data_IF_314185302426
#
_entry.id   IF_314185302426
#
_cell.length_a   1.000
_cell.length_b   1.000
_cell.length_c   1.000
_cell.angle_alpha   90.00
_cell.angle_beta   90.00
_cell.angle_gamma   90.00
#
_symmetry.space_group_name_H-M   'P 1'
#
loop_
_entity.id
_entity.type
_entity.pdbx_description
1 polymer ?
#
# COMPACT_ATOMS: atom_id res chain seq x y z
N UNK A 1 -34.11 0.70 21.93
CA UNK A 1 -34.40 0.24 20.71
C UNK A 1 -35.79 -0.56 20.51
N UNK A 2 -36.59 -0.65 21.31
CA UNK A 2 -37.90 -0.94 21.26
C UNK A 2 -38.28 0.16 20.23
N UNK A 3 -38.55 1.68 20.44
CA UNK A 3 -39.24 2.20 19.61
C UNK A 3 -38.72 2.63 18.46
N UNK A 4 -37.66 2.29 18.04
CA UNK A 4 -37.54 2.27 16.50
C UNK A 4 -37.67 1.05 15.69
N UNK A 5 -37.91 0.13 16.39
CA UNK A 5 -38.12 -1.34 15.83
C UNK A 5 -39.88 -1.20 15.77
N UNK A 6 -40.40 -0.69 16.80
CA UNK A 6 -41.79 -0.63 16.64
C UNK A 6 -41.97 0.49 15.57
N UNK A 7 -41.37 1.46 15.41
CA UNK A 7 -41.82 2.38 14.73
C UNK A 7 -41.76 2.25 13.01
N UNK A 8 -40.19 1.37 12.98
CA UNK A 8 -40.48 0.33 11.86
C UNK A 8 -41.15 -0.58 11.18
N UNK A 9 -41.81 -1.30 12.52
CA UNK A 9 -42.46 -2.39 12.01
C UNK A 9 -41.71 -3.57 11.58
N UNK A 10 -40.61 -3.78 12.37
CA UNK A 10 -39.33 -4.26 12.07
C UNK A 10 -39.27 -5.80 13.25
N UNK A 11 -39.25 -6.94 12.76
CA UNK A 11 -39.42 -7.68 14.26
C UNK A 11 -37.99 -7.51 15.00
N UNK A 12 -37.59 -8.13 16.30
CA UNK A 12 -36.52 -8.29 17.15
C UNK A 12 -36.15 -9.49 16.73
N UNK A 13 -34.49 -9.31 16.32
CA UNK A 13 -33.56 -10.32 16.02
C UNK A 13 -32.35 -10.36 16.93
N UNK A 14 -32.10 -11.36 17.42
CA UNK A 14 -30.30 -11.19 18.07
C UNK A 14 -29.80 -11.27 16.67
N UNK A 15 -29.01 -10.43 16.62
CA UNK A 15 -27.89 -10.25 15.96
C UNK A 15 -26.88 -11.58 15.39
N UNK A 16 -26.19 -11.95 14.18
CA UNK A 16 -25.56 -12.84 14.64
C UNK A 16 -24.03 -12.17 15.37
N UNK A 17 -23.64 -13.60 15.67
CA UNK A 17 -22.06 -13.38 17.11
C UNK A 17 -20.72 -12.83 16.29
N UNK A 18 -20.54 -12.88 14.60
CA UNK A 18 -20.00 -12.16 14.13
C UNK A 18 -20.35 -10.65 13.52
N UNK A 19 -21.33 -9.91 14.33
CA UNK A 19 -21.93 -8.71 13.97
C UNK A 19 -21.13 -7.94 15.15
N UNK A 20 -21.03 -6.76 14.87
CA UNK A 20 -20.07 -6.12 16.28
C UNK A 20 -21.18 -5.17 17.11
N UNK A 21 -20.82 -5.55 18.19
CA UNK A 21 -21.34 -4.84 19.17
C UNK A 21 -21.06 -3.61 20.09
N UNK A 22 -22.16 -2.98 21.26
CA UNK A 22 -21.59 -1.99 21.84
C UNK A 22 -20.16 -2.00 22.30
N UNK A 23 -19.79 -3.13 22.98
CA UNK A 23 -18.89 -3.53 23.71
C UNK A 23 -17.55 -3.82 22.79
N UNK A 24 -17.58 -4.35 21.15
CA UNK A 24 -16.96 -3.98 20.31
C UNK A 24 -16.54 -2.76 20.20
N UNK A 25 -17.21 -1.90 20.09
CA UNK A 25 -16.97 -0.06 20.28
C UNK A 25 -16.18 0.12 20.76
N UNK A 26 -16.99 -0.21 22.43
CA UNK A 26 -15.89 0.60 23.57
C UNK A 26 -14.40 -0.06 23.16
N UNK A 27 -14.52 -0.97 23.13
CA UNK A 27 -12.90 -1.48 23.57
C UNK A 27 -12.18 -0.95 21.85
N UNK A 28 -12.49 -0.48 21.07
CA UNK A 28 -12.06 0.31 20.00
C UNK A 28 -11.50 1.59 20.56
N UNK A 29 -12.34 2.17 20.77
CA UNK A 29 -12.16 3.61 22.14
C UNK A 29 -11.34 3.52 22.96
N UNK A 30 -11.82 2.58 23.34
CA UNK A 30 -10.34 2.02 24.46
C UNK A 30 -9.06 2.17 24.25
N UNK A 31 -8.87 1.29 23.02
CA UNK A 31 -7.24 0.98 22.82
C UNK A 31 -7.04 2.23 21.93
N UNK A 32 -7.45 3.14 20.90
CA UNK A 32 -7.31 4.82 20.47
C UNK A 32 -6.78 5.52 21.44
N UNK A 33 -7.69 5.54 22.38
CA UNK A 33 -7.23 6.92 23.80
C UNK A 33 -6.55 6.20 24.63
N UNK A 34 -5.85 4.84 24.54
CA UNK A 34 -5.15 4.62 25.70
C UNK A 34 -3.68 4.65 25.62
N UNK A 35 -2.98 6.05 26.71
CA UNK A 35 -2.24 6.55 26.71
C UNK A 35 -1.22 5.74 26.92
N UNK A 36 -0.85 5.08 27.64
CA UNK A 36 0.10 3.70 27.24
C UNK A 36 0.68 2.53 25.97
N UNK A 37 -0.30 3.16 24.71
CA UNK A 37 0.07 2.69 23.48
C UNK A 37 1.62 3.63 23.29
N UNK A 38 2.45 2.52 22.84
CA UNK A 38 3.52 2.97 21.81
C UNK A 38 3.39 3.60 21.11
N UNK A 39 3.86 5.13 20.98
CA UNK A 39 3.74 5.93 19.71
C UNK A 39 4.90 5.56 18.80
N UNK A 40 4.16 5.56 17.28
CA UNK A 40 5.77 5.28 16.35
C UNK A 40 5.49 6.67 15.14
N UNK A 41 6.40 7.06 15.02
CA UNK A 41 6.55 8.19 13.77
C UNK A 41 6.55 7.84 12.37
N UNK A 42 5.27 7.82 11.25
CA UNK A 42 4.95 7.51 10.16
C UNK A 42 5.07 8.87 9.48
N UNK A 43 6.07 9.02 8.12
CA UNK A 43 6.59 10.08 7.17
C UNK A 43 5.35 9.67 6.15
N UNK A 44 4.71 10.55 6.34
CA UNK A 44 3.87 9.91 4.91
C UNK A 44 3.98 11.65 3.89
N UNK A 45 4.44 11.15 3.04
CA UNK A 45 5.14 11.37 1.83
C UNK A 45 3.97 11.93 0.37
N UNK A 46 3.26 12.64 0.22
CA UNK A 46 2.17 13.01 -0.56
C UNK A 46 2.15 14.28 -1.47
N UNK A 47 1.14 13.79 -1.73
CA UNK A 47 0.79 15.98 -2.62
C UNK A 47 -0.65 16.45 -1.88
N UNK A 48 -0.56 17.63 -1.59
CA UNK A 48 -1.88 17.79 -0.71
C UNK A 48 -1.84 17.58 0.67
N UNK A 49 -1.25 17.45 1.57
CA UNK A 49 -0.74 16.49 2.96
C UNK A 49 -1.12 17.74 4.40
N UNK A 50 -0.79 18.76 3.50
CA UNK A 50 -1.00 19.87 4.41
C UNK A 50 -2.16 21.05 4.30
N UNK A 51 -2.27 20.70 3.30
CA UNK A 51 -3.60 21.53 3.04
C UNK A 51 -5.06 21.42 3.75
N UNK A 52 -5.19 19.99 4.71
CA UNK A 52 -6.40 20.00 5.17
C UNK A 52 -7.52 19.39 4.46
N UNK A 53 -6.94 19.04 3.10
CA UNK A 53 -8.37 18.05 1.94
C UNK A 53 -8.44 16.51 3.04
N UNK A 54 -9.39 15.91 2.51
CA UNK A 54 -9.94 15.14 2.81
C UNK A 54 -9.41 13.79 1.43
N UNK A 55 -7.96 14.49 0.67
CA UNK A 55 -7.61 13.40 -0.43
C UNK A 55 -7.02 12.52 0.25
N UNK A 56 -6.89 12.05 1.47
CA UNK A 56 -6.12 10.84 1.87
C UNK A 56 -7.49 10.06 3.14
N UNK A 57 -8.29 10.42 3.14
CA UNK A 57 -9.32 10.16 3.82
C UNK A 57 -9.40 8.54 4.42
N UNK A 58 -9.18 7.92 3.23
CA UNK A 58 -9.69 6.29 2.99
C UNK A 58 -8.37 5.75 3.66
N UNK A 59 -7.11 6.23 3.39
CA UNK A 59 -5.90 5.66 4.06
C UNK A 59 -5.62 5.51 5.49
N UNK A 60 -6.42 7.15 5.87
CA UNK A 60 -6.20 7.64 6.98
C UNK A 60 -7.21 7.16 8.04
N UNK A 61 -8.22 6.67 7.90
CA UNK A 61 -9.32 5.44 8.34
C UNK A 61 -8.27 3.74 8.30
N UNK A 62 -7.58 3.47 7.47
CA UNK A 62 -7.11 2.42 7.34
C UNK A 62 -6.20 2.47 8.49
N UNK A 63 -5.22 3.32 8.90
CA UNK A 63 -4.18 3.77 10.15
C UNK A 63 -4.78 3.87 10.96
N UNK A 64 -6.19 4.21 11.30
CA UNK A 64 -7.22 3.78 12.52
C UNK A 64 -7.15 2.09 12.54
N UNK A 65 -7.48 1.58 12.14
CA UNK A 65 -7.70 0.12 12.10
C UNK A 65 -6.45 -0.19 12.45
N UNK A 66 -5.48 -0.13 12.08
CA UNK A 66 -3.75 -0.82 12.44
C UNK A 66 -3.82 -0.26 13.74
N UNK A 67 -4.04 0.93 13.88
CA UNK A 67 -3.75 1.57 15.97
C UNK A 67 -4.49 0.80 16.63
N UNK A 68 -5.87 0.13 16.30
CA UNK A 68 -6.72 -0.99 16.90
C UNK A 68 -6.27 -2.00 16.93
N UNK A 69 -5.69 -2.62 16.06
CA UNK A 69 -5.05 -4.20 15.81
C UNK A 69 -3.85 -3.96 16.37
N UNK A 70 -2.96 -3.36 16.56
CA UNK A 70 -1.67 -3.40 17.04
C UNK A 70 -1.22 -2.72 18.32
N UNK A 71 -2.53 -2.26 18.68
CA UNK A 71 -2.61 -1.06 20.06
C UNK A 71 -1.23 -0.33 19.81
N UNK A 72 -1.25 0.61 19.19
CA UNK A 72 0.10 1.96 18.73
C UNK A 72 -1.10 3.16 18.85
N UNK A 73 -0.14 4.09 18.78
CA UNK A 73 -0.81 5.36 18.77
C UNK A 73 0.45 5.65 17.47
N UNK A 74 -0.12 6.31 16.38
CA UNK A 74 0.26 7.18 15.31
C UNK A 74 0.71 8.39 15.56
N UNK A 75 2.01 8.38 15.20
CA UNK A 75 2.11 10.26 14.79
C UNK A 75 2.49 10.20 13.03
N UNK A 76 2.10 11.39 12.81
CA UNK A 76 2.22 11.34 11.43
C UNK A 76 2.80 12.87 10.75
N UNK A 77 4.07 12.63 10.29
CA UNK A 77 4.66 13.70 9.59
C UNK A 77 4.02 13.77 8.61
N UNK A 78 3.11 14.79 8.03
CA UNK A 78 2.87 15.17 6.96
C UNK A 78 4.17 15.59 5.47
N UNK A 79 4.45 15.20 5.09
CA UNK A 79 5.62 15.51 4.30
C UNK A 79 4.94 16.17 2.68
N UNK A 80 4.82 17.13 2.48
CA UNK A 80 4.81 17.27 0.62
C UNK A 80 5.88 17.09 0.03
N UNK A 81 5.84 15.96 -1.01
CA UNK A 81 6.89 15.82 -1.98
C UNK A 81 7.74 16.45 -2.20
N UNK A 82 7.21 17.46 -2.89
CA UNK A 82 7.85 18.93 -3.58
C UNK A 82 8.99 19.15 -2.50
N UNK A 83 8.80 19.26 -1.07
CA UNK A 83 9.57 19.79 -0.38
C UNK A 83 11.22 18.96 -0.09
N UNK A 84 10.82 17.86 -0.41
CA UNK A 84 12.30 16.68 -1.03
C UNK A 84 13.17 16.75 -2.26
N UNK A 85 12.72 18.15 -2.97
CA UNK A 85 13.38 18.41 -3.92
C UNK A 85 13.66 20.54 -3.92
N UNK A 86 15.05 20.48 -3.71
CA UNK A 86 15.51 22.10 -4.01
C UNK A 86 16.15 22.15 -2.34
N UNK A 87 16.52 23.21 -2.27
CA UNK A 87 17.07 23.63 -0.90
C UNK A 87 16.63 22.83 0.37
N UNK A 88 15.32 22.55 0.54
CA UNK A 88 15.15 22.37 1.78
C UNK A 88 15.29 20.39 1.77
N UNK A 89 15.88 20.51 0.31
CA UNK A 89 15.83 18.53 0.70
C UNK A 89 16.79 17.95 1.36
N UNK A 90 17.26 18.39 2.06
CA UNK A 90 18.63 18.02 2.89
C UNK A 90 17.93 17.64 4.68
N UNK A 91 17.42 18.68 5.01
CA UNK A 91 16.67 18.55 5.98
C UNK A 91 15.50 17.80 6.07
N UNK A 92 14.37 17.93 4.91
CA UNK A 92 13.30 16.81 4.42
C UNK A 92 13.63 15.30 4.89
N UNK A 93 15.57 15.00 3.98
CA UNK A 93 15.63 13.81 4.06
C UNK A 93 16.07 12.98 5.89
N UNK A 94 16.60 14.34 6.51
CA UNK A 94 17.27 13.88 7.85
C UNK A 94 15.86 14.21 8.74
N UNK A 95 14.78 14.87 8.51
CA UNK A 95 13.23 14.34 8.81
C UNK A 95 12.70 12.73 8.57
N UNK A 96 12.84 12.43 7.19
CA UNK A 96 12.45 11.31 6.98
C UNK A 96 13.34 10.01 7.86
N UNK A 97 14.08 10.45 8.05
CA UNK A 97 15.52 9.30 8.46
C UNK A 97 15.27 8.97 10.26
N UNK A 98 14.53 9.77 10.88
CA UNK A 98 14.09 10.07 12.04
C UNK A 98 12.64 9.24 12.13
N UNK A 99 12.53 9.01 11.45
CA UNK A 99 10.63 8.14 10.96
C UNK A 99 11.05 6.69 11.14
N UNK A 100 9.87 6.00 12.09
CA UNK A 100 9.57 4.61 12.13
C UNK A 100 9.40 3.92 10.79
N UNK A 101 9.01 4.86 9.71
CA UNK A 101 8.37 3.85 8.47
C UNK A 101 8.71 5.34 7.85
N UNK A 102 8.12 4.78 6.27
CA UNK A 102 7.93 5.77 4.92
C UNK A 102 6.61 5.24 4.13
N UNK A 103 5.72 6.02 4.05
CA UNK A 103 4.70 5.53 3.37
C UNK A 103 4.55 6.60 2.25
N UNK A 104 4.26 6.18 1.26
CA UNK A 104 3.84 6.53 -0.46
C UNK A 104 2.50 6.29 -1.07
N UNK A 105 1.37 7.28 -0.71
CA UNK A 105 -0.01 6.97 -1.08
C UNK A 105 0.25 6.45 -2.57
N UNK A 106 -1.30 6.18 -3.08
CA UNK A 106 -1.18 6.58 -4.79
C UNK A 106 -1.08 8.07 -5.20
N UNK A 107 -1.42 7.99 -6.47
CA UNK A 107 -1.71 9.81 -6.96
C UNK A 107 -1.83 9.48 -8.35
N UNK A 108 -1.66 10.97 -8.84
CA UNK A 108 -1.49 11.25 -10.43
C UNK A 108 -1.11 12.38 -10.80
N UNK A 109 -0.39 12.40 -12.08
CA UNK A 109 0.61 13.43 -12.64
C UNK A 109 1.68 13.28 -12.23
N UNK A 110 2.67 14.23 -12.68
CA UNK A 110 4.36 14.26 -12.97
C UNK A 110 4.91 15.21 -11.56
N UNK A 111 3.99 15.95 -10.65
CA UNK A 111 4.18 16.96 -9.74
C UNK A 111 4.80 16.19 -8.31
N UNK A 112 5.97 16.32 -7.57
CA UNK A 112 6.60 16.24 -6.55
C UNK A 112 6.93 14.00 -6.94
N UNK A 113 7.07 13.76 -8.51
CA UNK A 113 7.67 12.34 -8.39
C UNK A 113 9.27 12.50 -7.77
N UNK A 114 10.21 13.19 -8.16
CA UNK A 114 11.65 13.07 -7.68
C UNK A 114 11.92 13.31 -6.43
N UNK A 115 10.85 14.20 -5.60
CA UNK A 115 10.52 13.82 -4.15
C UNK A 115 10.29 12.76 -3.42
N UNK A 116 9.34 12.06 -4.18
CA UNK A 116 9.23 10.71 -3.89
C UNK A 116 9.94 9.94 -3.85
N UNK A 117 10.56 9.77 -5.20
CA UNK A 117 11.65 8.63 -5.45
C UNK A 117 12.78 9.10 -4.19
N UNK A 118 13.21 9.77 -4.00
CA UNK A 118 13.75 10.46 -2.90
C UNK A 118 13.10 9.83 -1.62
N UNK A 119 12.25 9.86 -1.51
CA UNK A 119 11.70 9.24 -0.17
C UNK A 119 12.32 7.46 -0.46
N UNK A 120 11.79 6.97 -1.38
CA UNK A 120 11.93 5.89 -1.61
C UNK A 120 13.48 5.46 -1.14
N UNK A 121 14.16 5.91 -2.00
CA UNK A 121 15.89 5.97 -1.75
C UNK A 121 16.35 6.52 -0.42
N UNK A 122 15.60 6.90 0.40
CA UNK A 122 15.80 7.22 1.91
C UNK A 122 15.58 5.63 2.50
N UNK A 123 14.42 5.62 2.28
CA UNK A 123 13.44 3.69 2.95
C UNK A 123 14.99 3.20 2.83
N UNK A 124 15.58 3.15 1.45
CA UNK A 124 16.37 1.71 0.77
C UNK A 124 17.60 1.90 1.53
N UNK A 125 17.95 2.61 1.19
CA UNK A 125 19.32 3.29 2.05
C UNK A 125 19.86 3.25 3.63
N UNK A 126 18.25 3.76 4.19
CA UNK A 126 18.18 3.52 5.90
C UNK A 126 17.59 2.68 6.27
N UNK A 127 17.09 1.28 5.56
CA UNK A 127 16.97 0.21 5.94
C UNK A 127 15.10 0.69 6.83
N UNK A 128 14.58 1.66 6.26
CA UNK A 128 13.43 2.15 7.19
C UNK A 128 12.36 1.54 6.53
N UNK A 129 11.13 0.78 7.17
CA UNK A 129 10.18 0.09 6.43
C UNK A 129 9.60 1.26 6.02
N UNK A 130 9.18 0.63 4.61
CA UNK A 130 8.91 0.87 3.20
C UNK A 130 7.55 0.76 3.14
N UNK A 131 6.49 1.57 3.05
CA UNK A 131 4.81 0.59 1.99
C UNK A 131 4.64 1.71 1.23
N UNK A 132 4.69 1.78 -0.25
CA UNK A 132 4.39 2.01 -1.32
C UNK A 132 2.86 1.69 -1.70
N UNK A 133 1.71 2.46 -2.17
CA UNK A 133 0.75 1.93 -2.80
C UNK A 133 0.64 2.60 -4.10
N UNK A 134 -0.16 1.80 -5.57
CA UNK A 134 -0.47 2.41 -6.42
C UNK A 134 0.75 3.46 -7.26
N UNK A 135 0.88 4.42 -7.01
CA UNK A 135 2.22 5.41 -7.31
C UNK A 135 3.35 5.27 -6.55
N UNK A 136 3.01 5.04 -5.39
CA UNK A 136 3.94 4.54 -4.59
C UNK A 136 4.85 3.34 -5.03
N UNK A 137 3.99 1.98 -5.45
CA UNK A 137 4.87 1.06 -6.04
C UNK A 137 5.61 1.42 -7.45
N UNK A 138 4.91 2.55 -7.95
CA UNK A 138 5.82 2.77 -9.49
C UNK A 138 7.01 3.99 -9.33
N UNK A 139 6.76 4.95 -7.99
CA UNK A 139 8.10 5.65 -7.70
C UNK A 139 8.93 4.57 -7.34
N UNK A 140 9.09 3.71 -6.49
CA UNK A 140 9.81 2.31 -5.93
C UNK A 140 10.42 1.99 -7.04
N UNK A 141 9.83 1.19 -8.41
CA UNK A 141 10.33 0.85 -9.33
C UNK A 141 11.73 1.39 -9.94
N UNK A 142 10.93 2.95 -9.84
CA UNK A 142 11.42 3.96 -10.76
C UNK A 142 12.89 4.13 -10.17
N UNK A 143 13.06 4.55 -8.90
CA UNK A 143 14.10 4.30 -7.81
C UNK A 143 14.90 3.48 -7.82
N UNK A 144 14.38 1.92 -7.55
CA UNK A 144 15.44 1.06 -8.06
C UNK A 144 16.13 0.71 -9.05
N UNK A 145 15.83 1.13 -10.10
CA UNK A 145 15.88 0.79 -11.43
C UNK A 145 17.36 1.59 -11.61
N UNK A 146 17.03 2.72 -11.21
CA UNK A 146 17.97 4.16 -11.21
C UNK A 146 19.00 3.88 -9.98
N UNK A 147 18.86 3.34 -8.96
CA UNK A 147 20.49 3.08 -8.08
C UNK A 147 20.71 2.06 -7.99
N UNK A 148 20.03 1.06 -8.27
CA UNK A 148 20.40 -0.64 -8.03
C UNK A 148 20.57 -1.16 -9.44
N UNK A 149 20.00 -0.67 -10.70
CA UNK A 149 20.74 -0.86 -11.91
C UNK A 149 21.12 -0.05 -12.60
N UNK A 150 21.75 1.34 -12.27
CA UNK A 150 22.56 2.28 -12.87
C UNK A 150 21.37 2.59 -13.81
N UNK A 151 20.54 2.74 -14.59
CA UNK A 151 19.79 3.75 -15.28
C UNK A 151 19.11 4.99 -15.12
N UNK A 152 20.06 5.57 -15.13
CA UNK A 152 19.65 6.87 -14.73
C UNK A 152 18.52 7.42 -15.13
N UNK A 153 17.88 7.64 -16.75
CA UNK A 153 17.16 7.84 -17.38
C UNK A 153 15.72 7.01 -16.85
N UNK A 154 15.79 6.15 -16.02
CA UNK A 154 14.89 5.18 -16.20
C UNK A 154 13.32 6.27 -14.97
N UNK A 155 12.34 5.76 -15.86
CA UNK A 155 10.89 5.85 -15.84
C UNK A 155 9.53 5.80 -16.11
N UNK A 156 8.83 6.56 -15.98
CA UNK A 156 7.03 6.09 -16.32
C UNK A 156 7.12 6.80 -17.31
N UNK A 157 6.21 6.28 -18.37
CA UNK A 157 5.84 6.74 -19.71
C UNK A 157 4.83 7.94 -19.63
N UNK A 158 4.34 7.57 -17.96
CA UNK A 158 3.10 9.16 -17.75
C UNK A 158 3.96 10.11 -17.00
N UNK A 159 5.48 9.81 -16.77
CA UNK A 159 6.08 11.57 -16.05
C UNK A 159 6.93 11.80 -17.17
N UNK A 160 7.62 10.69 -18.04
CA UNK A 160 8.90 11.09 -19.47
C UNK A 160 8.53 10.02 -20.85
N UNK A 161 7.83 10.87 -21.50
CA UNK A 161 7.59 9.71 -22.49
C UNK A 161 9.21 9.32 -23.16
N UNK A 162 10.06 10.56 -22.97
CA UNK A 162 11.02 10.35 -23.82
C UNK A 162 12.37 9.62 -23.32
N UNK A 163 12.01 9.07 -21.90
CA UNK A 163 13.03 7.70 -21.41
C UNK A 163 13.51 6.84 -22.14
N UNK A 164 14.51 6.31 -22.34
CA UNK A 164 14.72 5.36 -23.11
C UNK A 164 14.46 4.02 -22.13
N UNK A 165 14.51 4.12 -20.99
CA UNK A 165 13.81 3.26 -20.25
C UNK A 165 12.62 3.04 -19.08
N UNK A 166 11.62 3.21 -19.83
CA UNK A 166 9.75 3.02 -19.27
C UNK A 166 9.88 1.92 -18.78
N UNK A 167 10.16 2.10 -17.32
CA UNK A 167 9.93 0.67 -16.45
C UNK A 167 8.31 0.49 -15.69
N UNK A 168 7.39 1.28 -16.21
CA UNK A 168 6.24 1.58 -15.73
C UNK A 168 5.48 2.41 -17.49
N UNK A 169 4.31 1.97 -18.06
CA UNK A 169 4.11 1.74 -19.12
C UNK A 169 2.38 1.87 -19.07
N UNK A 170 1.46 2.52 -20.16
CA UNK A 170 0.40 1.22 -20.39
C UNK A 170 0.74 0.56 -21.42
N UNK A 171 -0.46 -0.79 -20.82
CA UNK A 171 -0.18 -2.36 -21.65
C UNK A 171 -0.82 -2.16 -22.86
N UNK A 172 0.04 -2.90 -24.00
CA UNK A 172 -0.69 -2.66 -24.87
C UNK A 172 -1.60 -3.13 -25.64
N UNK A 173 -2.22 -3.79 -24.91
CA UNK A 173 -3.64 -4.24 -25.03
C UNK A 173 -4.74 -3.64 -24.25
N UNK A 174 -4.03 -2.14 -23.80
CA UNK A 174 -4.83 -1.43 -23.34
C UNK A 174 -4.71 -0.09 -23.65
N UNK A 175 -4.07 0.22 -24.54
CA UNK A 175 -3.78 1.21 -25.44
C UNK A 175 -4.72 1.67 -26.46
N UNK A 176 -5.60 0.72 -27.30
CA UNK A 176 -6.37 1.02 -28.21
C UNK A 176 -8.28 1.42 -27.99
N UNK A 177 -8.19 0.74 -26.93
CA UNK A 177 -9.85 0.65 -25.84
C UNK A 177 -9.99 2.25 -25.01
N UNK A 178 -10.85 2.64 -26.40
CA UNK A 178 -11.28 4.38 -25.75
C UNK A 178 -12.08 3.84 -24.34
N UNK A 179 -11.86 4.97 -23.73
CA UNK A 179 -12.38 5.08 -22.43
C UNK A 179 -11.96 3.90 -20.99
N UNK A 180 -11.08 2.68 -21.45
CA UNK A 180 -11.19 1.41 -21.18
C UNK A 180 -10.06 0.83 -20.49
N UNK A 181 -9.33 1.81 -20.29
CA UNK A 181 -7.58 1.85 -20.27
C UNK A 181 -7.25 2.17 -18.69
N UNK A 182 -8.48 1.89 -17.62
CA UNK A 182 -8.26 2.21 -16.85
C UNK A 182 -8.55 0.60 -15.89
N UNK A 183 -7.59 -0.04 -15.08
CA UNK A 183 -7.90 -1.25 -14.28
C UNK A 183 -8.29 -0.67 -13.27
N UNK A 184 -9.45 -1.42 -13.22
CA UNK A 184 -10.66 -0.79 -12.05
C UNK A 184 -11.34 -1.78 -11.54
N UNK A 185 -11.58 -1.73 -10.00
CA UNK A 185 -12.44 -2.69 -9.49
C UNK A 185 -12.05 -3.78 -8.96
N UNK A 186 -12.93 -4.59 -8.09
CA UNK A 186 -12.43 -6.01 -6.84
C UNK A 186 -11.08 -6.76 -9.01
N UNK A 187 -10.44 -7.20 -8.18
CA UNK A 187 -9.65 -8.33 -9.27
C UNK A 187 -8.79 -9.10 -8.46
N UNK A 188 -8.70 -10.11 -8.95
CA UNK A 188 -7.82 -11.10 -8.29
C UNK A 188 -6.47 -11.20 -8.53
N UNK A 189 -5.72 -11.18 -7.21
CA UNK A 189 -4.10 -10.98 -7.37
C UNK A 189 -3.72 -12.21 -6.88
N UNK A 190 -2.78 -13.01 -7.43
CA UNK A 190 -2.15 -14.28 -7.32
C UNK A 190 -1.00 -13.90 -6.58
N UNK A 191 -0.56 -14.71 -5.30
CA UNK A 191 0.27 -14.57 -4.61
C UNK A 191 1.33 -15.65 -5.27
N UNK A 192 2.63 -15.19 -6.01
CA UNK A 192 3.22 -16.38 -6.45
C UNK A 192 4.69 -16.82 -5.66
N UNK A 193 4.69 -15.95 -4.77
CA UNK A 193 5.92 -16.30 -3.99
C UNK A 193 5.12 -16.89 -2.23
N UNK A 194 5.24 -17.73 -2.39
CA UNK A 194 4.54 -18.22 -0.99
C UNK A 194 5.53 -17.82 0.33
N UNK A 195 6.42 -17.81 0.71
CA UNK A 195 7.64 -17.41 1.42
C UNK A 195 7.74 -16.10 1.56
N UNK A 196 7.15 -15.03 0.34
CA UNK A 196 7.09 -13.77 0.80
C UNK A 196 6.32 -12.48 1.88
N UNK A 197 6.50 -11.60 1.90
CA UNK A 197 5.37 -11.35 2.88
C UNK A 197 3.97 -10.97 2.41
N UNK A 198 3.93 -11.08 1.28
CA UNK A 198 2.72 -11.28 0.77
C UNK A 198 1.83 -12.52 0.64
N UNK A 199 2.16 -13.97 0.78
CA UNK A 199 2.22 -15.06 1.77
C UNK A 199 1.83 -15.11 2.84
N UNK A 200 3.14 -14.12 3.90
CA UNK A 200 2.37 -14.55 5.06
C UNK A 200 1.56 -13.64 5.69
N UNK A 201 1.06 -12.84 5.03
CA UNK A 201 -0.13 -11.60 6.14
C UNK A 201 -1.23 -11.98 5.40
N UNK A 202 -1.16 -12.82 4.10
CA UNK A 202 -2.40 -13.24 3.64
C UNK A 202 -2.86 -14.61 4.50
N UNK A 203 -1.63 -15.28 4.79
CA UNK A 203 -2.38 -16.17 5.91
C UNK A 203 -2.15 -17.69 4.55
N UNK A 204 -1.09 -17.68 3.80
CA UNK A 204 -0.74 -18.56 2.87
C UNK A 204 -2.03 -18.75 1.89
N UNK A 205 -2.39 -17.78 1.73
CA UNK A 205 -3.86 -17.79 0.62
C UNK A 205 -3.07 -17.68 -1.28
N UNK A 206 -3.19 -18.27 -1.65
CA UNK A 206 -3.18 -18.59 -3.39
C UNK A 206 -3.40 -17.31 -4.58
N UNK A 207 -4.68 -16.85 -4.02
CA UNK A 207 -5.49 -15.97 -4.46
C UNK A 207 -6.07 -15.05 -3.72
N UNK A 208 -6.18 -13.23 -3.85
CA UNK A 208 -7.12 -12.70 -2.71
C UNK A 208 -7.38 -11.92 -3.94
N UNK A 209 -8.17 -10.94 -3.35
CA UNK A 209 -9.17 -9.84 -4.14
C UNK A 209 -8.96 -8.58 -3.42
N UNK A 210 -8.64 -7.47 -4.65
CA UNK A 210 -8.23 -6.50 -4.09
C UNK A 210 -8.91 -5.23 -5.23
N UNK A 211 -8.59 -4.17 -4.74
CA UNK A 211 -9.60 -3.07 -5.35
C UNK A 211 -8.30 -2.45 -6.23
N UNK A 212 -8.82 -1.81 -7.37
CA UNK A 212 -7.96 -1.27 -8.31
C UNK A 212 -8.58 -0.02 -8.73
N UNK A 213 -7.64 0.92 -9.01
CA UNK A 213 -7.72 2.41 -10.04
C UNK A 213 -6.64 3.08 -10.03
N UNK A 214 -5.73 1.92 -11.34
CA UNK A 214 -4.71 2.67 -12.12
C UNK A 214 -4.70 2.48 -13.50
N UNK A 215 -4.11 2.96 -14.11
CA UNK A 215 -3.83 2.82 -15.69
C UNK A 215 -2.72 2.27 -16.23
N UNK A 216 -1.53 2.66 -15.25
CA UNK A 216 0.24 2.51 -15.82
C UNK A 216 0.29 1.14 -15.22
N UNK A 217 0.95 0.47 -15.47
CA UNK A 217 1.68 -1.49 -15.02
C UNK A 217 3.04 -0.90 -15.69
N UNK A 218 3.61 -1.95 -14.47
CA UNK A 218 5.09 -2.71 -14.60
C UNK A 218 5.38 -2.99 -16.00
N UNK A 219 6.68 -2.44 -16.69
CA UNK A 219 7.40 -3.31 -17.98
C UNK A 219 7.67 -4.03 -17.63
N UNK A 220 7.26 -5.35 -18.26
CA UNK A 220 7.49 -6.75 -18.03
C UNK A 220 8.92 -6.80 -18.49
N UNK A 221 9.35 -6.66 -19.46
CA UNK A 221 10.82 -6.23 -20.49
C UNK A 221 11.74 -6.62 -19.57
N UNK A 222 11.53 -5.87 -18.27
CA UNK A 222 12.83 -5.67 -17.14
C UNK A 222 12.79 -6.11 -15.91
N UNK A 223 11.98 -6.95 -15.49
CA UNK A 223 11.10 -7.79 -14.55
C UNK A 223 12.79 -8.82 -14.42
N UNK A 224 13.37 -9.18 -15.08
CA UNK A 224 14.53 -9.92 -15.02
C UNK A 224 15.63 -9.38 -14.48
N UNK A 225 15.86 -8.61 -14.71
CA UNK A 225 16.92 -7.35 -14.04
C UNK A 225 16.68 -7.08 -12.59
N UNK A 226 14.94 -6.67 -12.77
CA UNK A 226 14.80 -6.50 -11.29
C UNK A 226 15.21 -7.48 -10.44
N UNK A 227 14.76 -8.78 -10.72
CA UNK A 227 15.51 -9.69 -10.09
C UNK A 227 16.40 -10.23 -9.37
N UNK A 228 17.25 -10.15 -10.22
CA UNK A 228 18.79 -10.18 -10.38
C UNK A 228 19.41 -9.25 -9.59
N UNK A 229 19.11 -8.04 -9.62
CA UNK A 229 19.23 -7.11 -8.59
C UNK A 229 18.67 -7.68 -7.11
N UNK A 230 18.40 -8.19 -7.00
CA UNK A 230 17.55 -8.47 -5.40
C UNK A 230 16.30 -8.33 -4.89
N UNK A 231 15.37 -7.34 -5.94
CA UNK A 231 13.64 -7.43 -5.83
C UNK A 231 13.09 -8.06 -6.68
N UNK A 232 12.25 -8.90 -5.69
CA UNK A 232 10.93 -10.18 -6.25
C UNK A 232 9.56 -9.18 -6.38
N UNK A 233 8.72 -9.88 -7.19
CA UNK A 233 7.36 -9.61 -7.78
C UNK A 233 6.99 -11.02 -6.58
N UNK A 234 6.07 -10.23 -6.02
CA UNK A 234 5.83 -11.37 -5.07
C UNK A 234 3.88 -11.59 -5.54
N UNK A 235 3.49 -10.91 -6.48
CA UNK A 235 1.93 -10.89 -6.70
C UNK A 235 1.59 -10.69 -8.17
N UNK A 236 0.69 -10.86 -8.97
CA UNK A 236 0.11 -10.59 -10.56
C UNK A 236 -1.33 -10.80 -10.33
N UNK A 237 -1.87 -10.40 -11.28
CA UNK A 237 -2.75 -10.40 -11.76
C UNK A 237 -3.12 -11.73 -12.61
N UNK A 238 -2.30 -12.22 -13.85
CA UNK A 238 -1.97 -12.48 -14.87
C UNK A 238 -1.40 -13.33 -15.05
N UNK A 239 -1.01 -14.63 -14.19
CA UNK A 239 -0.22 -15.68 -14.01
C UNK A 239 0.11 -16.41 -15.40
N UNK A 240 -1.10 -16.75 -15.85
CA UNK A 240 -0.82 -17.29 -16.86
C UNK A 240 -0.39 -16.63 -18.48
N UNK A 241 -0.01 -15.10 -18.04
CA UNK A 241 0.66 -14.90 -18.82
C UNK A 241 1.87 -14.42 -19.41
N UNK A 242 2.43 -14.02 -20.35
CA UNK A 242 4.13 -14.32 -20.91
C UNK A 242 4.32 -12.83 -20.44
N UNK A 243 5.46 -12.33 -19.66
CA UNK A 243 5.87 -11.46 -19.25
C UNK A 243 5.46 -9.71 -19.37
N UNK A 244 5.32 -10.04 -20.77
CA UNK A 244 5.02 -8.67 -21.39
C UNK A 244 3.81 -8.31 -21.01
N UNK A 245 2.92 -8.99 -20.94
CA UNK A 245 1.06 -9.30 -20.27
C UNK A 245 0.88 -9.36 -19.03
N UNK A 246 1.97 -9.97 -18.13
CA UNK A 246 1.82 -10.20 -16.75
C UNK A 246 1.80 -8.50 -15.94
N UNK A 247 0.40 -8.36 -15.29
CA UNK A 247 0.80 -7.11 -14.25
C UNK A 247 1.29 -7.69 -13.25
N UNK A 248 1.63 -6.67 -12.52
CA UNK A 248 2.63 -6.94 -11.40
C UNK A 248 2.13 -6.16 -10.29
N UNK A 249 1.46 -6.80 -8.96
CA UNK A 249 0.73 -6.44 -8.19
C UNK A 249 1.46 -6.33 -6.93
N UNK A 250 2.41 -6.73 -6.85
CA UNK A 250 3.16 -6.39 -5.09
C UNK A 250 4.61 -6.94 -5.76
N UNK A 251 5.50 -5.89 -5.47
CA UNK A 251 6.78 -6.33 -4.94
C UNK A 251 7.69 -5.66 -3.86
N UNK A 252 8.61 -6.76 -3.60
CA UNK A 252 9.41 -6.52 -2.22
C UNK A 252 10.96 -6.64 -2.68
N UNK A 253 11.52 -6.24 -1.58
CA UNK A 253 13.03 -6.22 -1.44
C UNK A 253 13.73 -7.20 -0.38
N UNK A 254 13.51 -8.38 -0.42
CA UNK A 254 14.01 -9.15 0.63
C UNK A 254 14.85 -9.15 1.46
N UNK A 255 16.41 -8.67 1.36
CA UNK A 255 16.98 -8.21 1.79
C UNK A 255 16.84 -6.82 2.85
N UNK A 256 15.58 -6.09 2.95
CA UNK A 256 15.40 -5.04 3.66
C UNK A 256 14.26 -5.42 5.08
N UNK A 257 14.38 -4.76 6.27
CA UNK A 257 13.68 -5.04 7.06
C UNK A 257 12.23 -5.51 6.87
N UNK A 258 11.63 -4.33 6.16
CA UNK A 258 10.64 -4.48 5.94
C UNK A 258 10.66 -3.66 4.14
N UNK A 259 10.08 -3.78 3.10
CA UNK A 259 10.02 -2.93 1.89
C UNK A 259 9.06 -3.58 1.00
N UNK A 260 7.47 -3.24 0.98
CA UNK A 260 6.65 -4.01 0.06
C UNK A 260 5.55 -2.91 -0.56
N UNK A 261 5.72 -2.79 -1.78
CA UNK A 261 4.91 -1.95 -2.18
C UNK A 261 3.91 -2.70 -3.78
N UNK A 262 3.10 -2.03 -3.52
CA UNK A 262 1.70 -2.54 -4.01
C UNK A 262 1.05 -2.04 -5.37
N UNK A 263 0.07 -2.11 -6.04
CA UNK A 263 -0.56 -1.32 -7.22
C UNK A 263 -1.80 -1.11 -7.16
N UNK A 264 -2.76 -2.20 -6.14
CA UNK A 264 -4.22 -2.03 -5.49
C UNK A 264 -4.32 -1.42 -4.77
N UNK A 265 -5.03 -0.61 -4.13
CA UNK A 265 -5.78 0.21 -2.89
C UNK A 265 -6.00 -0.50 -2.14
N UNK A 266 -5.19 -1.48 -1.06
CA UNK A 266 -5.56 -2.05 0.09
C UNK A 266 -6.46 -1.50 1.23
N UNK A 267 -6.59 -0.04 1.03
CA UNK A 267 -7.60 0.44 2.12
C UNK A 267 -8.90 0.32 2.17
N UNK A 268 -9.34 -0.01 0.80
CA UNK A 268 -10.58 0.44 0.12
C UNK A 268 -11.79 -1.18 1.08
N UNK A 269 -11.29 -2.29 1.35
CA UNK A 269 -11.70 -3.49 1.76
C UNK A 269 -11.32 -3.44 2.89
N UNK A 270 -10.59 -2.48 4.15
CA UNK A 270 -10.06 -2.41 5.55
C UNK A 270 -11.22 -2.11 6.27
N UNK A 271 -10.86 -2.92 7.48
CA UNK A 271 -12.30 -2.16 8.55
C UNK A 271 -11.75 -2.99 10.09
N UNK A 272 -12.17 -2.30 10.76
CA UNK A 272 -11.80 -1.91 11.96
C UNK A 272 -11.70 -3.86 12.88
N UNK A 273 -12.48 -4.34 12.28
CA UNK A 273 -12.52 -5.91 12.73
C UNK A 273 -11.14 -6.58 12.17
N UNK A 274 -11.15 -6.59 10.43
CA UNK A 274 -10.34 -7.23 9.64
C UNK A 274 -9.63 -5.45 8.91
N UNK A 275 -8.40 -5.36 9.54
CA UNK A 275 -7.05 -4.65 9.39
C UNK A 275 -6.98 -5.12 8.22
N UNK A 276 -6.33 -4.03 7.03
CA UNK A 276 -5.92 -4.23 5.80
C UNK A 276 -4.42 -4.84 6.15
N UNK A 277 -4.03 -6.37 5.60
CA UNK A 277 -3.03 -6.82 6.14
C UNK A 277 -1.46 -6.20 4.99
N UNK A 278 -1.64 -5.37 4.26
CA UNK A 278 0.05 -4.69 3.44
C UNK A 278 0.34 -3.51 4.81
N UNK A 279 -1.24 -2.51 5.13
CA UNK A 279 -0.67 -1.78 6.02
C UNK A 279 -0.61 -2.36 7.59
N UNK A 280 -1.23 -3.86 7.85
CA UNK A 280 -0.98 -4.09 9.22
C UNK A 280 0.67 -4.37 9.42
N UNK A 281 1.18 -4.82 8.15
CA UNK A 281 2.67 -5.68 8.16
C UNK A 281 3.11 -4.52 8.53
N UNK A 282 3.28 -3.35 7.47
CA UNK A 282 3.95 -2.36 7.64
C UNK A 282 3.80 -1.50 8.78
N UNK A 283 3.03 -1.37 9.76
CA UNK A 283 3.00 -0.59 10.80
C UNK A 283 3.43 -1.53 11.99
N UNK A 284 3.12 -3.06 12.06
CA UNK A 284 4.32 -3.94 12.56
C UNK A 284 5.63 -4.09 12.56
N UNK A 285 6.41 -3.80 11.43
CA UNK A 285 7.53 -3.57 11.46
C UNK A 285 8.03 -2.34 11.64
N UNK A 286 7.07 -1.22 11.34
CA UNK A 286 7.63 0.15 11.82
C UNK A 286 7.95 0.16 13.50
N UNK A 287 6.59 0.09 14.38
CA UNK A 287 6.42 -0.76 15.43
C UNK A 287 7.47 -1.84 16.22
N UNK A 288 8.00 -2.53 15.51
CA UNK A 288 9.09 -3.56 15.68
C UNK A 288 8.33 -4.70 16.40
N UNK A 289 6.62 -4.33 16.53
CA UNK A 289 5.76 -5.42 16.57
C UNK A 289 5.76 -7.02 15.81
N UNK A 290 5.82 -8.03 16.54
CA UNK A 290 5.19 -9.11 16.21
C UNK A 290 3.67 -9.28 16.17
N UNK A 291 3.06 -8.94 14.90
CA UNK A 291 1.77 -9.82 14.72
C UNK A 291 1.01 -11.19 14.56
N UNK A 292 0.62 -11.43 15.11
CA UNK A 292 0.19 -13.17 14.79
C UNK A 292 -0.87 -12.99 13.58
N UNK A 293 -0.72 -13.66 12.74
CA UNK A 293 -1.28 -13.92 11.73
C UNK A 293 -2.47 -14.96 11.73
N UNK A 294 -3.81 -14.36 10.85
CA UNK A 294 -4.60 -15.66 11.19
C UNK A 294 -4.14 -16.80 10.83
N UNK A 295 -4.83 -17.88 11.04
CA UNK A 295 -4.66 -19.40 9.92
C UNK A 295 -5.13 -19.39 8.81
N UNK A 296 -5.97 -18.29 8.49
CA UNK A 296 -6.61 -18.39 7.22
C UNK A 296 -6.98 -17.10 6.70
N UNK A 297 -6.75 -16.56 5.81
CA UNK A 297 -7.52 -14.88 4.81
C UNK A 297 -9.13 -14.49 5.19
N UNK A 298 -9.36 -13.89 6.07
CA UNK A 298 -10.57 -13.63 5.56
C UNK A 298 -11.52 -13.44 4.14
N UNK A 299 -12.56 -14.31 4.41
CA UNK A 299 -13.32 -14.74 3.21
C UNK A 299 -13.48 -13.84 1.90
N UNK A 300 -14.03 -12.57 2.55
CA UNK A 300 -13.72 -11.40 1.93
C UNK A 300 -12.57 -10.76 1.38
N UNK A 301 -11.71 -11.29 1.04
CA UNK A 301 -10.56 -11.25 0.67
C UNK A 301 -9.99 -11.95 -0.66
N UNK A 302 -10.64 -13.40 -0.11
CA UNK A 302 -10.71 -14.27 -1.54
C UNK A 302 -11.84 -13.86 -2.57
N UNK A 303 -11.49 -14.47 -3.94
CA UNK A 303 -12.28 -14.49 -4.72
C UNK A 303 -13.92 -15.07 -4.93
N UNK A 304 -14.95 -14.22 -5.05
CA UNK A 304 -16.13 -14.64 -4.81
C UNK A 304 -16.65 -14.05 -3.32
N UNK A 305 -16.08 -13.50 -2.32
CA UNK A 305 -16.40 -13.46 -1.11
C UNK A 305 -16.82 -11.77 -0.68
N UNK A 306 -17.15 -11.13 -1.85
CA UNK A 306 -18.09 -10.22 -1.49
C UNK A 306 -18.97 -10.26 -2.07
#
# INVERSE_FOLDING_TARGET
MVRLLHKLQLPSRVPPMDVPNYETFKSFVSVLRNPANPTIRIAFVGKYVTGGGDAYFSVLQCFEHCQIALAIKLDILYMESETLEGASAEEAVEALKACDGIFVPGGFGVRGIEGKVKAVETARKYNIPYFGVCLGMQVALIEFARHELGWADANSEEFDATSSRQVVRIMDCDRNQMGANMHLGARDVHIIAPESKMGTIYSGAAVVSERHRHRYEVNGTYLEDFRKAGMIVSAVSDPTQGADQLRVEAIEIPSHAHFLAVQYHPEFISNPLDPSPPFVSFFAAAAKKKFNWPHECHPRRLPGGM
#
